data_IF_403390688149
#
_entry.id   IF_403390688149
#
_cell.length_a   1.000
_cell.length_b   1.000
_cell.length_c   1.000
_cell.angle_alpha   90.00
_cell.angle_beta   90.00
_cell.angle_gamma   90.00
#
_symmetry.space_group_name_H-M   'P 1'
#
loop_
_entity.id
_entity.type
_entity.pdbx_description
1 polymer ?
#
# COMPACT_ATOMS: atom_id res chain seq x y z
N UNK A 1 22.47 25.75 13.84
CA UNK A 1 24.11 25.00 13.39
C UNK A 1 24.61 26.37 12.70
N UNK A 2 25.43 26.65 12.91
CA UNK A 2 26.08 28.00 11.89
C UNK A 2 26.31 27.79 10.47
N UNK A 3 25.45 28.76 9.98
CA UNK A 3 25.40 29.03 8.13
C UNK A 3 26.60 29.43 7.50
N UNK A 4 27.70 29.85 8.14
CA UNK A 4 28.81 30.14 7.81
C UNK A 4 29.63 29.15 7.40
N UNK A 5 29.49 28.13 7.67
CA UNK A 5 30.88 26.90 7.49
C UNK A 5 30.07 26.58 6.29
N UNK A 6 31.62 26.12 5.61
CA UNK A 6 31.53 26.04 4.14
C UNK A 6 32.35 24.60 3.47
N UNK A 7 31.93 23.96 2.99
CA UNK A 7 32.71 22.58 3.04
C UNK A 7 33.31 22.32 1.61
N UNK A 8 34.05 21.06 1.55
CA UNK A 8 35.28 21.55 0.52
C UNK A 8 35.34 19.74 -0.03
N UNK A 9 34.71 19.02 -0.65
CA UNK A 9 35.45 17.69 -0.92
C UNK A 9 36.85 17.97 -0.88
N UNK A 10 37.52 16.29 -0.69
CA UNK A 10 38.65 15.96 -0.78
C UNK A 10 39.51 15.15 -1.63
N UNK A 11 37.94 13.84 -1.56
CA UNK A 11 38.44 12.57 -2.20
C UNK A 11 36.88 11.69 -2.15
N UNK A 12 36.80 11.08 -3.26
CA UNK A 12 35.48 10.18 -3.21
C UNK A 12 35.55 9.28 -4.54
N UNK A 13 35.00 7.96 -3.91
CA UNK A 13 34.62 7.11 -5.22
C UNK A 13 33.29 6.59 -5.54
N UNK A 14 32.55 6.47 -6.62
CA UNK A 14 33.19 6.72 -7.73
C UNK A 14 32.93 8.45 -7.63
N UNK A 15 34.16 8.59 -8.63
CA UNK A 15 34.25 10.05 -9.21
C UNK A 15 32.85 10.74 -9.66
N UNK A 16 32.44 9.84 -10.32
CA UNK A 16 31.64 10.74 -11.25
C UNK A 16 30.78 10.85 -12.71
N UNK A 17 30.11 11.15 -13.03
CA UNK A 17 30.41 11.69 -14.58
C UNK A 17 30.62 12.44 -14.96
N UNK A 18 31.07 12.92 -16.56
CA UNK A 18 32.14 14.10 -16.82
C UNK A 18 31.36 15.43 -16.31
N UNK A 19 31.06 16.44 -15.63
CA UNK A 19 30.73 17.15 -14.98
C UNK A 19 29.48 16.74 -13.98
N UNK A 20 29.46 15.68 -13.48
CA UNK A 20 28.60 15.22 -12.15
C UNK A 20 29.41 14.55 -11.04
N UNK A 21 30.29 15.07 -10.58
CA UNK A 21 31.26 14.59 -9.97
C UNK A 21 31.19 14.46 -8.00
N UNK A 22 31.58 14.11 -6.99
CA UNK A 22 31.31 14.08 -6.12
C UNK A 22 31.73 15.93 -5.38
N UNK A 23 32.18 16.38 -6.12
CA UNK A 23 32.79 17.93 -5.66
C UNK A 23 31.49 18.79 -5.92
N UNK A 24 30.63 18.13 -6.75
CA UNK A 24 29.08 19.31 -6.84
C UNK A 24 28.18 18.87 -5.95
N UNK A 25 28.83 18.06 -4.77
CA UNK A 25 27.72 17.92 -3.76
C UNK A 25 27.86 19.42 -2.25
N UNK A 26 28.87 20.10 -2.69
CA UNK A 26 28.68 20.99 -1.87
C UNK A 26 28.74 22.58 -2.64
N UNK A 27 28.56 22.61 -4.05
CA UNK A 27 27.98 24.20 -4.85
C UNK A 27 26.92 24.90 -4.25
N UNK A 28 26.30 24.41 -3.90
CA UNK A 28 24.76 25.04 -2.79
C UNK A 28 24.22 24.96 -4.48
N UNK A 29 24.18 24.36 -5.60
CA UNK A 29 23.66 24.62 -6.99
C UNK A 29 22.34 23.27 -6.78
N UNK A 30 21.04 23.59 -6.29
CA UNK A 30 20.16 22.84 -6.12
C UNK A 30 18.84 23.38 -6.36
N UNK A 31 18.47 24.41 -7.31
CA UNK A 31 17.39 24.78 -7.78
C UNK A 31 17.37 24.83 -9.25
N UNK A 32 15.62 23.99 -9.43
CA UNK A 32 15.77 23.82 -10.77
C UNK A 32 16.38 24.74 -12.37
N UNK A 33 16.74 26.05 -11.73
CA UNK A 33 17.26 26.93 -12.75
C UNK A 33 18.64 26.92 -12.67
N UNK A 34 19.25 26.59 -11.59
CA UNK A 34 20.59 26.68 -10.96
C UNK A 34 21.03 25.37 -10.23
N UNK A 35 21.49 23.94 -10.86
CA UNK A 35 21.60 22.86 -10.93
C UNK A 35 23.02 22.36 -10.81
N UNK A 36 23.20 21.11 -10.36
CA UNK A 36 24.39 20.34 -9.96
C UNK A 36 24.34 19.41 -9.50
N UNK A 37 25.33 17.96 -9.82
CA UNK A 37 24.53 16.60 -9.09
C UNK A 37 26.26 16.15 -9.30
N UNK A 38 26.26 15.00 -7.90
CA UNK A 38 26.98 14.16 -8.32
C UNK A 38 26.31 12.84 -9.15
N UNK A 39 26.51 12.41 -10.37
CA UNK A 39 25.95 11.13 -10.49
C UNK A 39 26.88 10.09 -10.96
N UNK A 40 26.96 8.89 -10.49
CA UNK A 40 27.93 7.84 -11.01
C UNK A 40 27.34 6.31 -10.99
N UNK A 41 28.41 5.45 -11.78
CA UNK A 41 27.89 4.11 -11.74
C UNK A 41 28.21 3.40 -9.99
N UNK A 42 27.41 3.19 -9.44
CA UNK A 42 26.88 2.45 -8.30
C UNK A 42 27.14 0.81 -8.41
N UNK A 43 28.23 0.47 -8.02
CA UNK A 43 28.45 -0.91 -7.93
C UNK A 43 29.11 -1.66 -6.26
N UNK A 44 27.21 -1.43 -5.81
CA UNK A 44 27.43 -1.48 -4.31
C UNK A 44 28.43 -1.34 -2.88
N UNK A 45 29.03 -0.10 -3.21
CA UNK A 45 29.26 1.50 -2.55
C UNK A 45 29.72 2.53 -3.45
N UNK A 46 29.63 3.54 -2.59
CA UNK A 46 29.93 4.89 -3.03
C UNK A 46 30.46 6.14 -1.67
N UNK A 47 31.49 6.68 -1.93
CA UNK A 47 31.39 7.54 -1.06
C UNK A 47 31.87 8.65 -1.06
N UNK A 48 32.39 9.91 -0.32
CA UNK A 48 32.91 11.21 -0.08
C UNK A 48 33.68 11.55 1.08
N UNK A 49 34.57 11.87 1.01
CA UNK A 49 35.32 12.89 1.71
C UNK A 49 35.55 13.98 2.25
N UNK A 50 35.52 15.05 2.77
CA UNK A 50 35.07 16.60 2.53
C UNK A 50 35.52 17.04 4.03
N UNK A 51 35.79 18.08 4.29
CA UNK A 51 36.32 18.95 5.37
C UNK A 51 35.51 19.90 5.07
N UNK A 52 35.23 20.78 6.89
CA UNK A 52 34.62 21.44 7.22
C UNK A 52 35.47 22.78 7.22
N UNK A 53 35.20 23.98 6.66
CA UNK A 53 35.78 25.51 6.89
C UNK A 53 36.26 25.20 8.90
N UNK A 54 35.60 25.01 9.28
CA UNK A 54 35.74 25.20 10.72
C UNK A 54 35.15 23.56 11.69
N UNK A 55 35.37 23.03 12.40
CA UNK A 55 35.39 22.46 13.31
C UNK A 55 33.70 22.83 14.07
N UNK A 56 32.79 20.94 14.01
CA UNK A 56 31.80 21.25 14.59
C UNK A 56 31.07 20.18 15.04
N UNK A 57 30.00 20.23 16.18
CA UNK A 57 29.16 18.80 16.26
C UNK A 57 28.14 18.87 15.39
N UNK A 58 28.06 17.82 14.37
CA UNK A 58 27.32 17.43 13.85
C UNK A 58 26.02 17.06 14.33
N UNK A 59 24.72 17.98 13.68
CA UNK A 59 23.53 18.08 14.20
C UNK A 59 22.30 17.64 13.44
N UNK A 60 22.82 17.33 12.27
CA UNK A 60 22.31 17.02 10.71
C UNK A 60 22.35 17.20 9.77
N UNK A 61 21.79 16.83 9.09
CA UNK A 61 22.41 17.53 7.59
C UNK A 61 20.91 16.99 6.16
N UNK A 62 20.82 17.71 5.52
CA UNK A 62 19.67 17.85 4.30
C UNK A 62 20.65 16.81 3.19
N UNK A 63 19.79 16.22 2.44
CA UNK A 63 19.95 15.62 1.35
C UNK A 63 18.90 16.11 0.17
N UNK A 64 19.50 16.92 -0.97
CA UNK A 64 18.80 17.21 -2.40
C UNK A 64 18.93 15.74 -3.40
N UNK A 65 17.62 15.87 -3.60
CA UNK A 65 17.73 14.77 -5.02
C UNK A 65 17.76 15.75 -6.42
N UNK A 66 17.99 14.60 -6.86
CA UNK A 66 18.61 15.05 -8.43
C UNK A 66 17.81 15.79 -9.32
N UNK A 67 18.21 16.68 -10.35
CA UNK A 67 17.12 17.63 -11.45
C UNK A 67 16.33 16.70 -11.83
N UNK A 68 16.24 15.02 -12.30
CA UNK A 68 15.90 14.61 -13.46
C UNK A 68 15.51 12.85 -12.50
N UNK A 69 15.48 12.99 -11.13
CA UNK A 69 14.91 11.83 -10.61
C UNK A 69 13.02 11.13 -10.50
N UNK A 70 12.49 12.37 -11.19
CA UNK A 70 11.33 11.90 -11.77
C UNK A 70 11.17 11.19 -13.18
N UNK A 71 12.32 11.09 -13.91
CA UNK A 71 12.79 10.85 -15.11
C UNK A 71 13.21 9.14 -14.87
N UNK A 72 13.88 9.29 -13.29
CA UNK A 72 15.06 8.40 -13.42
C UNK A 72 15.04 7.58 -12.17
N UNK A 73 13.82 7.59 -12.03
CA UNK A 73 13.81 6.74 -10.42
C UNK A 73 14.41 5.76 -9.49
N UNK A 74 14.83 5.57 -8.26
CA UNK A 74 15.34 5.14 -7.64
C UNK A 74 17.00 4.69 -7.08
N UNK A 75 17.57 5.81 -8.01
CA UNK A 75 18.57 6.79 -8.05
C UNK A 75 19.18 7.26 -6.98
N UNK A 76 18.24 7.41 -5.65
CA UNK A 76 18.47 7.74 -4.61
C UNK A 76 18.90 7.00 -3.67
N UNK A 77 19.95 7.16 -2.89
CA UNK A 77 20.83 6.95 -1.33
C UNK A 77 19.40 5.75 -0.67
N UNK A 78 19.42 4.74 -0.49
CA UNK A 78 18.57 3.89 0.36
C UNK A 78 20.05 3.44 2.13
N UNK A 79 20.41 3.40 1.94
CA UNK A 79 21.43 3.02 3.31
C UNK A 79 22.61 3.53 2.95
N UNK A 80 23.13 4.20 4.02
CA UNK A 80 24.75 5.27 4.24
C UNK A 80 24.58 5.55 5.94
N UNK A 81 26.18 6.03 5.74
CA UNK A 81 26.64 5.85 7.04
C UNK A 81 27.77 7.17 6.63
N UNK A 82 27.07 8.00 8.11
CA UNK A 82 28.41 9.17 8.53
C UNK A 82 29.35 9.22 9.23
N UNK A 83 30.28 10.11 8.92
CA UNK A 83 31.68 9.17 9.97
C UNK A 83 32.06 10.58 10.32
N UNK A 84 32.77 10.92 11.07
CA UNK A 84 33.45 12.33 11.14
C UNK A 84 34.96 11.75 12.16
N UNK A 85 36.28 12.72 11.62
CA UNK A 85 37.31 12.78 12.29
C UNK A 85 38.18 13.78 12.35
N UNK A 86 39.06 13.85 13.38
CA UNK A 86 40.03 15.48 13.55
C UNK A 86 41.29 14.97 12.78
N UNK A 87 41.77 14.26 12.50
CA UNK A 87 43.48 13.69 11.94
C UNK A 87 43.49 13.69 10.15
N UNK A 88 42.13 13.87 9.73
CA UNK A 88 42.38 14.65 8.10
C UNK A 88 41.70 13.34 7.55
N UNK A 89 42.08 13.11 5.94
CA UNK A 89 41.24 12.41 5.14
C UNK A 89 41.63 10.68 5.22
N UNK A 90 43.08 10.93 5.77
CA UNK A 90 43.31 9.30 5.86
C UNK A 90 43.22 8.85 7.60
N UNK A 91 42.52 9.28 8.02
CA UNK A 91 42.54 9.01 9.40
C UNK A 91 41.55 7.96 10.31
N UNK A 92 41.58 7.57 11.14
CA UNK A 92 40.08 7.26 11.78
C UNK A 92 39.08 7.37 11.32
N UNK A 93 37.89 6.64 11.15
CA UNK A 93 36.70 7.37 11.38
C UNK A 93 35.71 6.75 12.51
N UNK A 94 35.38 7.53 12.97
CA UNK A 94 34.27 7.46 14.22
C UNK A 94 32.48 7.02 13.41
N UNK A 95 32.00 6.78 13.57
CA UNK A 95 30.56 6.30 13.32
C UNK A 95 29.82 7.28 14.35
N UNK A 96 28.92 8.43 13.29
CA UNK A 96 27.98 9.61 13.84
C UNK A 96 26.79 9.10 13.22
N UNK A 97 26.12 8.69 12.30
CA UNK A 97 24.74 8.28 12.12
C UNK A 97 24.83 6.77 10.95
N UNK A 98 24.04 6.15 10.85
CA UNK A 98 24.27 5.03 10.33
C UNK A 98 22.19 5.13 9.67
N UNK A 99 21.85 5.33 8.63
CA UNK A 99 20.50 5.29 7.90
C UNK A 99 20.55 3.81 6.87
N UNK A 100 19.68 3.16 7.53
CA UNK A 100 18.91 1.77 6.61
C UNK A 100 17.54 1.65 6.08
N UNK A 101 17.64 1.11 5.08
CA UNK A 101 16.62 1.02 4.28
C UNK A 101 16.17 2.43 4.34
N UNK A 102 16.32 3.93 4.26
CA UNK A 102 15.48 4.80 3.80
C UNK A 102 14.34 4.63 2.95
N UNK A 103 13.48 5.79 3.68
CA UNK A 103 11.44 5.60 2.68
C UNK A 103 11.45 6.68 2.63
N UNK A 104 12.34 8.15 2.81
CA UNK A 104 12.23 9.21 3.11
C UNK A 104 12.56 10.03 2.42
N UNK A 105 13.28 9.91 1.16
CA UNK A 105 13.90 10.41 -0.29
C UNK A 105 12.84 9.55 -0.93
N UNK A 106 12.17 10.59 -1.68
CA UNK A 106 11.45 10.38 -2.97
C UNK A 106 12.36 10.63 -4.47
N UNK A 107 11.80 9.60 -5.53
CA UNK A 107 11.94 10.25 -7.04
C UNK A 107 10.89 11.74 -7.33
N UNK A 108 11.57 12.95 -6.59
CA UNK A 108 11.07 14.19 -6.60
C UNK A 108 12.47 15.13 -6.92
N UNK A 109 12.38 15.73 -8.16
CA UNK A 109 13.29 16.73 -8.84
C UNK A 109 13.40 17.73 -7.79
N UNK A 110 14.91 17.95 -7.16
CA UNK A 110 15.24 19.54 -6.70
C UNK A 110 14.73 19.73 -5.66
N UNK A 111 14.11 18.38 -4.78
CA UNK A 111 13.59 18.16 -3.52
C UNK A 111 14.27 17.87 -2.14
N UNK A 112 14.55 18.87 -1.16
CA UNK A 112 15.56 18.75 0.19
C UNK A 112 14.72 18.21 1.11
N UNK A 113 15.63 17.09 1.89
CA UNK A 113 14.86 16.27 2.93
C UNK A 113 16.25 16.48 4.03
N UNK A 114 15.46 16.62 5.68
CA UNK A 114 16.43 16.99 6.52
C UNK A 114 16.13 15.84 7.09
N UNK A 115 17.53 15.56 7.88
CA UNK A 115 18.24 14.33 8.52
C UNK A 115 18.54 14.49 9.80
N UNK A 116 18.41 14.44 10.72
CA UNK A 116 19.39 14.77 12.20
C UNK A 116 19.89 13.54 12.51
N UNK A 117 20.96 13.97 13.20
CA UNK A 117 22.09 13.43 13.98
C UNK A 117 21.76 12.65 15.24
N UNK A 118 21.92 11.72 15.84
CA UNK A 118 21.40 11.49 17.42
C UNK A 118 22.55 11.21 17.66
N UNK A 119 23.56 11.23 17.72
CA UNK A 119 24.56 10.67 18.05
C UNK A 119 25.71 11.10 18.50
N UNK A 120 26.15 12.90 18.54
CA UNK A 120 27.17 13.78 17.74
C UNK A 120 26.98 14.61 18.97
N UNK A 121 27.68 14.04 19.88
CA UNK A 121 28.78 15.17 20.47
C UNK A 121 30.02 15.66 20.94
N UNK A 122 30.66 15.18 19.94
CA UNK A 122 32.20 15.30 19.40
C UNK A 122 31.71 16.00 18.00
N UNK A 123 32.58 17.03 18.42
CA UNK A 123 33.16 17.99 17.32
C UNK A 123 33.87 17.46 16.66
N UNK A 124 34.24 17.67 15.10
CA UNK A 124 34.75 17.39 13.80
C UNK A 124 35.27 18.01 12.82
N UNK A 125 36.14 18.11 12.40
CA UNK A 125 36.05 18.94 11.27
C UNK A 125 36.12 17.97 9.91
N UNK A 126 36.37 17.14 9.65
CA UNK A 126 36.55 16.12 8.76
C UNK A 126 35.37 14.85 8.76
N UNK A 127 34.97 14.92 7.31
CA UNK A 127 34.00 13.74 7.38
C UNK A 127 34.08 12.65 6.10
N UNK A 128 33.32 11.69 6.34
CA UNK A 128 33.16 10.84 5.15
C UNK A 128 31.75 10.54 5.23
N UNK A 129 31.00 10.41 3.79
CA UNK A 129 29.33 10.27 3.92
C UNK A 129 30.04 8.82 3.24
N UNK A 130 29.52 7.36 3.55
CA UNK A 130 29.64 6.56 2.61
C UNK A 130 28.16 5.48 2.46
N UNK A 131 27.59 5.51 1.15
CA UNK A 131 26.63 4.82 0.31
C UNK A 131 26.44 3.53 0.21
N UNK A 132 25.74 2.71 1.01
CA UNK A 132 26.10 1.10 1.06
C UNK A 132 24.82 0.39 -0.24
N UNK A 133 23.46 1.36 -0.56
CA UNK A 133 22.69 0.95 -0.78
C UNK A 133 22.06 2.37 -1.77
N UNK A 134 21.27 1.52 -3.06
CA UNK A 134 20.63 2.79 -3.57
C UNK A 134 19.00 1.86 -3.55
N UNK A 135 18.44 2.65 -3.50
CA UNK A 135 16.79 2.35 -3.99
C UNK A 135 16.51 1.27 -5.31
N UNK A 136 16.96 1.41 -5.93
CA UNK A 136 17.02 0.59 -7.38
C UNK A 136 17.94 0.62 -8.31
N UNK A 137 18.33 0.08 -9.07
CA UNK A 137 19.22 0.09 -10.57
C UNK A 137 20.92 0.20 -10.10
N UNK A 138 21.43 0.97 -11.19
CA UNK A 138 22.85 0.41 -10.87
C UNK A 138 23.59 2.17 -11.11
N UNK A 139 22.54 3.45 -10.72
CA UNK A 139 23.33 4.33 -10.97
C UNK A 139 22.69 5.56 -9.62
N UNK A 140 23.70 5.95 -8.87
CA UNK A 140 23.69 6.72 -8.02
C UNK A 140 23.79 8.36 -8.26
N UNK A 141 22.75 9.00 -7.55
CA UNK A 141 22.46 10.23 -8.04
C UNK A 141 21.73 11.47 -6.70
N UNK A 142 22.82 12.22 -6.72
CA UNK A 142 22.65 13.16 -5.42
C UNK A 142 22.58 14.75 -5.58
N UNK A 143 21.95 15.54 -5.47
CA UNK A 143 22.05 17.31 -5.93
C UNK A 143 23.07 17.69 -5.40
N UNK A 144 22.86 17.70 -3.62
CA UNK A 144 23.60 18.58 -2.52
C UNK A 144 23.14 17.99 -1.31
N UNK A 145 24.49 17.99 -0.50
CA UNK A 145 24.34 17.26 0.64
C UNK A 145 24.91 18.22 1.87
N UNK A 146 24.27 18.85 2.34
CA UNK A 146 24.32 20.05 3.29
C UNK A 146 24.39 19.36 4.76
N UNK A 147 25.58 19.36 5.36
CA UNK A 147 26.04 18.83 6.73
C UNK A 147 25.74 20.20 7.61
N UNK A 148 24.66 20.07 8.56
CA UNK A 148 24.60 21.30 9.72
C UNK A 148 25.36 20.58 11.06
N UNK A 149 26.29 21.76 11.31
CA UNK A 149 27.06 21.64 12.36
C UNK A 149 27.06 22.85 12.87
N UNK A 150 27.58 22.59 14.51
CA UNK A 150 27.03 23.43 15.93
C UNK A 150 28.70 23.69 16.13
N UNK A 151 28.99 24.85 15.92
CA UNK A 151 30.55 25.66 16.21
C UNK A 151 30.31 25.67 17.75
N UNK A 152 29.32 26.19 17.84
CA UNK A 152 29.46 26.65 19.83
C UNK A 152 28.69 25.51 20.88
N UNK A 153 29.73 24.95 21.90
CA UNK A 153 29.06 24.18 22.82
C UNK A 153 28.11 25.08 23.75
N UNK A 154 27.82 25.92 23.86
CA UNK A 154 26.49 26.74 24.65
C UNK A 154 26.61 26.66 25.94
N UNK A 155 28.41 26.92 25.88
CA UNK A 155 28.87 26.80 27.60
C UNK A 155 30.20 28.15 27.83
N UNK A 156 29.78 28.34 28.67
CA UNK A 156 30.18 29.76 28.84
C UNK A 156 32.10 29.26 29.40
N UNK A 157 33.40 30.08 29.80
CA UNK A 157 34.58 29.35 30.01
C UNK A 157 34.98 28.94 30.80
N UNK A 158 34.03 29.04 32.02
CA UNK A 158 34.16 28.52 33.32
C UNK A 158 33.55 27.26 33.12
N UNK A 159 32.95 27.29 32.03
CA UNK A 159 32.00 25.43 31.62
C UNK A 159 30.60 25.50 32.42
N UNK A 160 30.31 26.70 32.60
CA UNK A 160 28.64 26.87 33.28
C UNK A 160 27.92 26.90 31.91
N UNK A 161 26.53 27.11 32.10
CA UNK A 161 25.60 27.01 30.84
C UNK A 161 25.59 28.80 30.44
N UNK A 162 25.74 28.64 29.21
CA UNK A 162 25.70 29.75 28.05
C UNK A 162 24.24 29.87 27.59
N UNK A 163 23.07 29.19 28.06
CA UNK A 163 21.70 29.34 27.74
C UNK A 163 20.98 30.24 28.79
N UNK A 164 20.02 31.22 27.74
CA UNK A 164 19.59 32.21 28.95
C UNK A 164 18.11 31.59 29.63
N UNK A 165 17.56 32.58 30.02
CA UNK A 165 16.30 32.02 30.35
C UNK A 165 15.15 31.15 29.62
N UNK A 166 14.04 30.08 29.64
CA UNK A 166 13.61 29.52 28.82
C UNK A 166 12.87 30.45 27.87
N UNK A 167 12.34 29.97 26.44
CA UNK A 167 11.81 31.10 25.76
C UNK A 167 10.69 30.29 25.72
N UNK A 168 10.50 29.11 25.40
CA UNK A 168 9.32 28.03 25.17
C UNK A 168 9.55 27.10 25.88
N UNK A 169 8.45 26.53 26.06
CA UNK A 169 8.38 25.00 26.85
C UNK A 169 7.39 23.88 26.44
N UNK A 170 7.91 23.52 25.64
CA UNK A 170 6.74 22.26 25.01
C UNK A 170 6.76 20.88 25.56
N UNK A 171 5.57 20.45 26.06
CA UNK A 171 5.13 19.39 26.84
C UNK A 171 5.22 17.90 25.60
N UNK A 172 5.42 17.21 26.39
CA UNK A 172 5.60 15.80 25.28
C UNK A 172 4.22 15.64 24.94
N UNK A 173 4.18 14.64 23.74
CA UNK A 173 3.12 14.40 23.38
C UNK A 173 3.04 12.39 23.54
N UNK A 174 2.20 12.20 22.67
CA UNK A 174 2.07 10.62 22.87
C UNK A 174 3.18 10.16 21.57
N UNK A 175 3.47 10.76 20.85
CA UNK A 175 4.66 10.51 19.83
C UNK A 175 5.86 11.37 19.87
N UNK A 176 6.26 12.46 20.63
CA UNK A 176 7.09 13.36 20.60
C UNK A 176 7.58 13.42 21.97
N UNK A 177 8.78 13.54 22.46
CA UNK A 177 9.12 14.27 23.51
C UNK A 177 9.14 15.65 23.47
N UNK A 178 8.85 16.14 24.73
CA UNK A 178 8.66 17.63 25.37
C UNK A 178 10.15 17.59 25.18
N UNK A 179 10.44 19.48 24.68
CA UNK A 179 11.24 20.15 24.82
C UNK A 179 11.23 21.18 25.58
N UNK A 180 12.52 22.43 25.92
CA UNK A 180 12.48 23.28 26.51
C UNK A 180 13.29 24.50 25.65
N UNK A 181 13.27 25.31 24.99
CA UNK A 181 14.18 26.38 23.65
C UNK A 181 14.48 27.50 24.71
N UNK A 182 15.90 27.31 24.53
CA UNK A 182 16.72 28.27 25.06
C UNK A 182 17.02 29.46 23.79
N UNK A 183 17.78 30.58 24.45
CA UNK A 183 18.96 31.41 23.42
C UNK A 183 20.36 31.11 23.99
N UNK A 184 20.92 30.54 23.50
CA UNK A 184 22.57 31.10 24.11
C UNK A 184 22.94 32.29 23.72
N UNK A 185 23.66 32.74 24.75
CA UNK A 185 24.21 34.01 25.05
C UNK A 185 25.97 34.55 24.31
N UNK A 186 25.97 33.02 23.47
CA UNK A 186 27.24 33.23 22.60
C UNK A 186 27.06 33.33 21.56
N UNK A 187 26.17 32.39 21.05
CA UNK A 187 26.23 32.38 19.41
C UNK A 187 25.02 32.88 18.81
N UNK A 188 24.03 33.33 20.08
CA UNK A 188 22.50 33.95 19.68
C UNK A 188 21.72 32.72 19.31
N UNK A 189 22.26 31.62 18.53
CA UNK A 189 21.25 30.64 17.96
C UNK A 189 20.18 30.14 19.45
N UNK A 190 18.92 30.14 18.77
CA UNK A 190 18.43 29.15 19.38
C UNK A 190 18.33 27.72 19.57
N UNK A 191 18.15 26.94 20.89
CA UNK A 191 18.69 26.00 21.28
C UNK A 191 17.64 25.14 21.97
N UNK A 192 16.99 23.40 21.22
CA UNK A 192 16.28 23.01 21.97
C UNK A 192 17.00 21.76 22.76
N UNK A 193 16.64 22.11 24.09
CA UNK A 193 16.62 20.40 24.77
C UNK A 193 15.36 19.59 24.97
N UNK A 194 15.60 18.40 25.31
CA UNK A 194 14.77 17.60 24.86
C UNK A 194 14.59 17.07 26.38
N UNK A 195 13.69 17.32 26.76
CA UNK A 195 12.98 16.77 27.83
C UNK A 195 12.97 15.11 28.24
N UNK A 196 13.77 14.55 29.00
CA UNK A 196 13.86 12.67 28.93
C UNK A 196 12.77 11.72 29.19
N UNK A 197 11.75 12.63 29.42
CA UNK A 197 10.47 12.23 30.22
C UNK A 197 9.80 11.10 29.29
N UNK A 198 9.09 10.17 29.77
CA UNK A 198 8.35 8.90 29.05
C UNK A 198 7.37 9.99 27.99
N UNK A 199 6.68 9.50 26.72
CA UNK A 199 6.02 9.70 26.08
C UNK A 199 4.53 9.70 26.88
N UNK A 200 3.82 11.09 26.60
CA UNK A 200 2.50 10.70 27.51
C UNK A 200 1.09 9.54 26.37
N UNK A 201 0.72 8.79 27.70
CA UNK A 201 -0.01 7.49 27.19
C UNK A 201 -1.05 8.33 25.92
N UNK A 202 -1.49 7.69 24.93
CA UNK A 202 -2.49 7.37 23.68
C UNK A 202 -3.64 8.29 25.13
N UNK A 203 -4.48 9.10 24.35
CA UNK A 203 -5.97 9.28 24.78
C UNK A 203 -6.68 8.53 23.45
N UNK A 204 -7.58 7.59 23.87
CA UNK A 204 -8.20 7.07 23.05
C UNK A 204 -9.72 7.21 22.98
N UNK A 205 -10.58 7.47 21.41
CA UNK A 205 -11.69 7.57 21.64
C UNK A 205 -12.12 6.14 21.00
N UNK A 206 -12.68 4.97 21.88
CA UNK A 206 -13.82 3.63 21.41
C UNK A 206 -14.82 3.71 20.48
N UNK A 207 -14.29 3.52 19.38
CA UNK A 207 -15.17 3.44 18.03
C UNK A 207 -15.91 1.90 17.93
N UNK A 208 -16.93 1.83 17.92
CA UNK A 208 -18.00 0.50 17.98
C UNK A 208 -17.81 -0.27 16.87
N UNK A 209 -17.48 -1.47 16.53
CA UNK A 209 -17.65 -2.42 14.90
C UNK A 209 -19.30 -1.85 14.59
N UNK A 210 -18.78 -1.46 13.25
CA UNK A 210 -19.99 -0.68 11.81
C UNK A 210 -20.43 -1.82 10.63
N UNK A 211 -20.84 -2.05 10.29
CA UNK A 211 -20.51 -2.86 8.81
C UNK A 211 -19.85 -2.74 8.03
N UNK A 212 -18.93 -1.81 8.13
CA UNK A 212 -17.76 -1.49 6.99
C UNK A 212 -16.22 -1.50 8.11
N UNK A 213 -16.28 -1.03 9.51
CA UNK A 213 -15.24 -1.11 9.98
C UNK A 213 -15.18 -2.00 11.44
N UNK A 214 -14.18 -2.95 11.67
CA UNK A 214 -14.26 -3.62 12.51
C UNK A 214 -13.98 -2.58 14.13
N UNK A 215 -14.74 -2.90 15.25
CA UNK A 215 -13.82 -2.44 16.70
C UNK A 215 -12.61 -1.83 16.68
N UNK A 216 -12.48 -0.45 16.80
CA UNK A 216 -10.92 0.09 17.36
C UNK A 216 -11.19 1.21 17.90
N UNK A 217 -9.50 1.63 18.73
CA UNK A 217 -9.29 2.70 19.46
C UNK A 217 -8.86 3.52 18.52
N UNK A 218 -9.17 4.70 18.58
CA UNK A 218 -8.24 5.92 17.73
C UNK A 218 -7.75 6.84 18.76
N UNK A 219 -6.35 7.42 18.35
CA UNK A 219 -5.87 8.28 19.25
C UNK A 219 -6.10 9.66 18.98
N UNK A 220 -6.74 10.63 20.03
CA UNK A 220 -7.19 11.94 19.71
C UNK A 220 -6.18 12.51 19.05
N UNK A 221 -4.59 12.51 19.55
CA UNK A 221 -3.72 13.34 19.39
C UNK A 221 -2.76 13.34 18.45
N UNK A 222 -2.33 11.69 18.11
CA UNK A 222 -2.07 11.14 16.67
C UNK A 222 -2.40 10.57 15.65
N UNK A 223 -3.97 10.50 15.91
CA UNK A 223 -5.06 9.44 14.92
C UNK A 223 -4.81 8.75 14.35
N UNK A 224 -3.53 7.66 15.67
CA UNK A 224 -2.94 6.74 14.89
C UNK A 224 -4.28 5.33 15.64
N UNK A 225 -4.23 4.26 15.04
CA UNK A 225 -5.42 3.10 15.77
C UNK A 225 -5.14 2.04 16.09
N UNK A 226 -5.93 1.59 17.01
CA UNK A 226 -5.44 0.36 17.81
C UNK A 226 -5.99 -0.38 18.19
N UNK A 227 -5.98 -2.01 18.03
CA UNK A 227 -7.39 -2.85 18.08
C UNK A 227 -7.52 -3.40 19.45
N UNK A 228 -6.57 -2.22 20.47
CA UNK A 228 -6.91 -2.55 21.99
C UNK A 228 -7.28 -1.14 22.95
N UNK A 229 -8.11 -1.26 24.16
CA UNK A 229 -8.05 0.06 24.84
C UNK A 229 -6.74 0.27 25.40
N UNK A 230 -5.56 -0.19 25.26
CA UNK A 230 -4.51 0.36 26.19
C UNK A 230 -3.63 1.01 25.21
N UNK A 231 -3.99 0.56 23.48
CA UNK A 231 -2.70 1.15 22.88
C UNK A 231 -1.67 0.43 22.72
N UNK A 232 -2.16 -0.91 22.82
CA UNK A 232 -0.44 -1.56 23.02
C UNK A 232 -0.46 -2.54 21.74
N UNK A 233 -1.07 -2.67 20.64
CA UNK A 233 -1.34 -2.73 19.21
C UNK A 233 -2.32 -1.85 18.38
N UNK A 234 -0.99 -1.03 17.61
CA UNK A 234 -1.40 -0.78 16.58
C UNK A 234 -1.43 -1.07 15.44
N UNK A 235 -2.71 -0.73 14.88
CA UNK A 235 -3.03 -1.26 13.42
C UNK A 235 -3.33 -0.31 12.25
N UNK A 236 -3.32 -0.68 11.14
CA UNK A 236 -3.32 0.13 10.22
C UNK A 236 -5.15 0.62 9.47
N UNK A 237 -5.33 1.61 9.05
CA UNK A 237 -6.79 1.83 9.27
C UNK A 237 -7.50 0.89 8.13
N UNK A 238 -6.61 0.41 6.97
CA UNK A 238 -6.97 -1.08 5.80
C UNK A 238 -7.35 -2.11 6.36
N UNK A 239 -6.76 -2.32 7.62
CA UNK A 239 -6.90 -3.85 8.27
C UNK A 239 -8.05 -3.65 9.17
N UNK A 240 -8.40 -2.45 9.75
CA UNK A 240 -9.80 -2.08 10.08
C UNK A 240 -11.13 -2.56 9.36
N UNK A 241 -10.83 -2.21 7.92
CA UNK A 241 -11.76 -2.10 7.40
C UNK A 241 -12.52 -3.93 6.69
N UNK A 242 -13.67 -3.88 6.72
CA UNK A 242 -14.33 -5.17 6.10
C UNK A 242 -13.65 -5.63 4.87
N UNK A 243 -14.39 -6.94 4.38
CA UNK A 243 -13.70 -7.22 3.22
C UNK A 243 -14.62 -8.79 2.74
N UNK A 244 -15.16 -8.31 1.37
CA UNK A 244 -14.87 -9.81 0.89
C UNK A 244 -14.27 -10.32 0.82
N UNK A 245 -14.79 -12.02 1.06
CA UNK A 245 -13.54 -13.60 1.15
C UNK A 245 -14.62 -14.69 0.63
N UNK A 246 -13.62 -15.84 0.89
CA UNK A 246 -13.95 -16.88 0.65
C UNK A 246 -13.34 -17.86 1.12
N UNK A 247 -13.92 -18.80 1.83
CA UNK A 247 -13.31 -19.81 2.72
C UNK A 247 -13.60 -21.69 2.06
N UNK A 248 -12.28 -22.17 2.17
CA UNK A 248 -12.57 -23.41 1.60
C UNK A 248 -12.70 -24.73 2.99
N UNK A 249 -13.87 -25.30 3.27
CA UNK A 249 -14.01 -25.91 3.92
C UNK A 249 -13.35 -27.67 3.02
N UNK A 250 -12.33 -28.64 3.67
CA UNK A 250 -12.65 -29.58 2.39
C UNK A 250 -13.34 -30.83 3.19
N UNK A 251 -13.25 -30.53 4.07
CA UNK A 251 -14.20 -31.72 5.17
C UNK A 251 -15.87 -31.78 4.25
N UNK A 252 -16.20 -30.57 5.10
CA UNK A 252 -18.00 -30.40 4.22
C UNK A 252 -17.78 -29.71 2.13
N UNK A 253 -16.68 -30.25 2.18
CA UNK A 253 -16.54 -29.59 0.30
C UNK A 253 -17.14 -28.73 0.00
N UNK A 254 -17.48 -27.32 0.99
CA UNK A 254 -17.86 -26.46 1.22
C UNK A 254 -17.14 -25.05 0.74
N UNK A 255 -17.64 -24.23 -0.33
CA UNK A 255 -16.69 -22.81 -0.73
C UNK A 255 -18.32 -22.00 -0.12
N UNK A 256 -17.52 -21.13 0.79
CA UNK A 256 -18.16 -20.20 1.49
C UNK A 256 -18.06 -19.12 1.53
N UNK A 257 -18.76 -17.72 0.53
CA UNK A 257 -18.50 -16.27 0.39
C UNK A 257 -19.07 -16.00 1.82
N UNK A 258 -17.86 -14.57 2.28
CA UNK A 258 -18.62 -13.75 3.07
C UNK A 258 -18.20 -12.58 3.17
N UNK A 259 -18.65 -11.60 3.80
CA UNK A 259 -18.34 -10.28 3.83
C UNK A 259 -18.16 -9.75 5.33
N UNK A 260 -16.84 -9.24 5.93
CA UNK A 260 -16.68 -8.90 7.33
C UNK A 260 -15.11 -9.15 7.73
N UNK A 261 -14.44 -9.11 8.91
CA UNK A 261 -13.40 -9.71 9.33
C UNK A 261 -12.79 -11.23 8.54
N UNK A 262 -12.31 -10.69 7.89
CA UNK A 262 -11.18 -12.22 6.84
C UNK A 262 -10.80 -12.43 7.86
N UNK A 263 -10.74 -14.09 7.94
CA UNK A 263 -10.12 -14.90 8.54
C UNK A 263 -8.75 -15.38 8.23
N UNK A 264 -7.66 -15.65 8.60
CA UNK A 264 -6.25 -16.16 8.19
C UNK A 264 -6.40 -17.28 7.29
N UNK A 265 -5.85 -17.33 5.89
CA UNK A 265 -5.90 -18.31 5.13
C UNK A 265 -7.33 -18.36 4.25
N UNK A 266 -8.22 -17.37 4.86
CA UNK A 266 -9.49 -16.98 3.33
C UNK A 266 -8.38 -16.39 2.34
N UNK A 267 -9.75 -17.03 1.22
CA UNK A 267 -9.11 -16.30 -0.30
C UNK A 267 -9.32 -14.64 -0.22
N UNK A 268 -9.36 -14.00 -0.97
CA UNK A 268 -9.41 -12.77 -1.44
C UNK A 268 -10.37 -12.89 -3.00
N UNK A 269 -11.47 -12.36 -3.04
CA UNK A 269 -12.37 -12.07 -4.06
C UNK A 269 -10.90 -11.66 -5.56
N UNK A 270 -11.03 -12.11 -6.51
CA UNK A 270 -10.18 -11.69 -7.98
C UNK A 270 -10.84 -10.52 -8.31
N UNK A 271 -9.94 -9.90 -9.52
CA UNK A 271 -10.46 -8.85 -9.94
C UNK A 271 -10.04 -8.81 -11.43
N UNK A 272 -10.71 -7.88 -12.62
CA UNK A 272 -11.07 -7.75 -14.15
C UNK A 272 -10.59 -9.77 -14.70
N UNK A 273 -9.80 -10.03 -14.87
CA UNK A 273 -9.54 -11.16 -15.55
C UNK A 273 -8.43 -12.46 -15.09
N UNK A 274 -7.56 -11.83 -13.41
CA UNK A 274 -7.16 -12.69 -12.53
C UNK A 274 -8.30 -13.69 -12.26
N UNK A 275 -7.44 -15.18 -11.84
CA UNK A 275 -8.25 -16.01 -11.90
C UNK A 275 -8.53 -16.41 -10.16
N UNK A 276 -9.29 -16.56 -9.58
CA UNK A 276 -9.61 -16.75 -8.26
C UNK A 276 -8.48 -17.82 -7.43
N UNK A 277 -8.09 -17.72 -6.46
CA UNK A 277 -6.98 -18.58 -6.36
C UNK A 277 -7.88 -20.17 -5.23
N UNK A 278 -8.85 -20.08 -5.26
CA UNK A 278 -10.17 -21.08 -4.28
C UNK A 278 -10.04 -22.13 -6.05
N UNK A 279 -9.70 -21.55 -7.11
CA UNK A 279 -10.05 -22.29 -8.15
C UNK A 279 -9.21 -23.37 -8.75
N UNK A 280 -8.00 -24.15 -7.63
CA UNK A 280 -7.20 -24.73 -7.34
C UNK A 280 -7.89 -26.03 -6.52
N UNK A 281 -9.20 -25.47 -5.76
CA UNK A 281 -10.21 -26.79 -5.10
C UNK A 281 -11.53 -26.76 -6.19
N UNK A 282 -11.56 -26.11 -7.23
CA UNK A 282 -12.56 -26.96 -7.82
C UNK A 282 -13.09 -28.12 -8.30
N UNK A 283 -12.16 -29.02 -8.33
CA UNK A 283 -13.05 -30.45 -8.65
C UNK A 283 -13.72 -30.91 -7.09
N UNK A 284 -12.91 -30.52 -5.87
CA UNK A 284 -13.36 -30.89 -4.61
C UNK A 284 -14.44 -30.01 -3.97
N UNK A 285 -15.18 -28.92 -4.72
CA UNK A 285 -16.55 -28.18 -4.23
C UNK A 285 -17.84 -28.97 -4.58
N UNK A 286 -18.58 -29.08 -3.45
CA UNK A 286 -19.60 -30.18 -3.49
C UNK A 286 -20.93 -28.77 -4.16
N UNK A 287 -20.53 -27.86 -2.71
CA UNK A 287 -21.40 -26.75 -2.46
C UNK A 287 -20.92 -25.64 -1.86
N UNK A 288 -21.65 -24.42 -2.84
CA UNK A 288 -21.13 -22.75 -2.52
C UNK A 288 -22.09 -22.52 -1.69
N UNK A 289 -21.68 -21.84 -0.99
CA UNK A 289 -22.51 -20.74 0.42
C UNK A 289 -22.34 -19.47 0.15
N UNK A 290 -23.23 -18.37 -0.10
CA UNK A 290 -23.40 -17.16 0.10
C UNK A 290 -23.40 -16.85 1.48
N UNK A 291 -23.03 -16.30 2.18
CA UNK A 291 -23.94 -16.29 3.82
C UNK A 291 -24.25 -14.49 3.60
N UNK A 292 -25.20 -14.34 3.95
CA UNK A 292 -26.09 -12.78 4.07
C UNK A 292 -25.50 -11.44 4.36
N UNK A 293 -24.02 -12.27 5.09
CA UNK A 293 -23.27 -10.71 5.11
C UNK A 293 -22.53 -10.46 3.88
N UNK A 294 -22.79 -11.26 2.92
CA UNK A 294 -21.76 -11.21 1.39
C UNK A 294 -22.96 -9.86 0.54
N UNK A 295 -23.95 -10.15 0.86
CA UNK A 295 -24.93 -8.43 0.39
C UNK A 295 -24.25 -7.30 0.55
N UNK A 296 -23.03 -7.37 1.38
CA UNK A 296 -22.42 -6.02 1.36
C UNK A 296 -21.25 -5.74 0.93
N UNK A 297 -20.99 -6.87 0.09
CA UNK A 297 -19.50 -7.03 -1.27
C UNK A 297 -20.27 -6.12 -2.43
N UNK A 298 -19.82 -5.87 -3.11
CA UNK A 298 -19.55 -5.17 -4.19
C UNK A 298 -18.40 -5.53 -5.47
N UNK A 299 -18.33 -7.06 -5.06
CA UNK A 299 -17.34 -7.80 -7.06
C UNK A 299 -17.80 -7.14 -8.29
N UNK A 300 -16.27 -6.61 -8.92
CA UNK A 300 -16.25 -6.54 -9.98
C UNK A 300 -16.04 -6.93 -11.26
N UNK A 301 -16.22 -8.73 -10.96
CA UNK A 301 -15.65 -9.96 -11.84
C UNK A 301 -15.94 -10.75 -10.85
N UNK A 302 -16.54 -11.77 -11.68
CA UNK A 302 -16.87 -13.10 -11.47
C UNK A 302 -16.41 -14.16 -12.28
N UNK A 303 -15.33 -13.26 -12.97
CA UNK A 303 -14.38 -14.27 -13.89
C UNK A 303 -14.21 -15.64 -13.40
N UNK A 304 -14.42 -17.22 -13.78
CA UNK A 304 -13.43 -18.42 -13.54
C UNK A 304 -14.59 -18.83 -11.82
N UNK A 305 -14.85 -18.15 -11.28
CA UNK A 305 -15.11 -18.18 -9.93
C UNK A 305 -15.76 -19.78 -9.83
N UNK A 306 -16.34 -20.51 -10.63
CA UNK A 306 -17.03 -21.62 -10.59
C UNK A 306 -16.04 -23.01 -11.19
N UNK A 307 -15.23 -22.02 -12.23
CA UNK A 307 -14.70 -22.83 -13.60
C UNK A 307 -14.01 -24.23 -12.86
N UNK A 308 -14.51 -25.47 -13.19
CA UNK A 308 -14.29 -26.97 -13.44
C UNK A 308 -14.92 -27.45 -11.97
N UNK A 309 -15.58 -26.38 -11.29
CA UNK A 309 -16.17 -27.15 -10.39
C UNK A 309 -17.28 -28.01 -10.51
N UNK A 310 -16.26 -29.63 -11.44
CA UNK A 310 -17.35 -30.53 -11.84
C UNK A 310 -18.48 -31.52 -10.31
N UNK A 311 -18.35 -31.52 -9.28
CA UNK A 311 -18.84 -31.99 -8.36
C UNK A 311 -19.87 -30.77 -7.65
N UNK A 312 -19.91 -29.89 -8.63
CA UNK A 312 -21.07 -28.51 -7.66
C UNK A 312 -22.50 -29.30 -7.77
N UNK A 313 -23.28 -29.72 -7.16
CA UNK A 313 -24.80 -29.26 -7.09
C UNK A 313 -25.44 -28.52 -6.59
N UNK A 314 -25.04 -27.90 -5.72
CA UNK A 314 -25.59 -26.93 -4.86
C UNK A 314 -25.18 -25.69 -4.92
N UNK A 315 -26.02 -24.76 -5.01
CA UNK A 315 -25.73 -23.16 -4.67
C UNK A 315 -26.76 -22.25 -3.38
N UNK A 316 -26.19 -22.15 -2.63
CA UNK A 316 -27.00 -21.61 -1.34
C UNK A 316 -26.80 -20.35 -1.19
N UNK A 317 -27.89 -19.10 -1.35
CA UNK A 317 -27.73 -18.15 -1.11
C UNK A 317 -27.56 -17.34 -1.87
N UNK A 318 -27.38 -17.77 -3.27
CA UNK A 318 -27.12 -16.35 -4.83
C UNK A 318 -27.59 -15.54 -4.69
N UNK A 319 -28.68 -15.05 -4.23
CA UNK A 319 -28.90 -13.74 -4.37
C UNK A 319 -28.17 -12.89 -3.11
N UNK A 320 -28.01 -13.43 -2.24
CA UNK A 320 -26.47 -12.26 -1.67
C UNK A 320 -25.52 -11.72 -2.14
N UNK A 321 -25.71 -12.71 -3.77
CA UNK A 321 -24.36 -12.13 -4.41
C UNK A 321 -24.66 -11.14 -5.67
N UNK A 322 -24.12 -9.59 -4.73
CA UNK A 322 -25.30 -8.33 -5.55
C UNK A 322 -24.30 -8.15 -6.80
N UNK A 323 -24.34 -8.30 -7.93
CA UNK A 323 -23.64 -7.96 -9.43
C UNK A 323 -23.57 -7.13 -10.11
N UNK A 324 -24.03 -5.59 -9.55
CA UNK A 324 -24.31 -4.30 -9.84
C UNK A 324 -23.45 -3.64 -10.69
N UNK A 325 -22.10 -4.20 -10.02
CA UNK A 325 -20.95 -3.92 -10.40
C UNK A 325 -20.02 -4.79 -10.78
N UNK A 326 -20.70 -5.95 -11.79
CA UNK A 326 -19.76 -6.80 -11.93
C UNK A 326 -19.83 -6.89 -13.69
N UNK A 327 -18.67 -6.76 -14.52
CA UNK A 327 -18.12 -6.07 -15.52
C UNK A 327 -17.61 -7.39 -16.79
N UNK A 328 -17.79 -8.69 -15.70
CA UNK A 328 -17.00 -9.55 -16.22
C UNK A 328 -17.63 -11.32 -15.77
N UNK A 329 -18.11 -11.56 -16.39
CA UNK A 329 -18.70 -13.52 -15.72
C UNK A 329 -18.94 -14.39 -16.40
N UNK A 330 -17.41 -14.01 -17.85
CA UNK A 330 -17.08 -15.20 -18.59
C UNK A 330 -16.44 -16.28 -17.74
N UNK A 331 -16.98 -17.73 -17.89
CA UNK A 331 -16.88 -18.95 -17.60
C UNK A 331 -16.72 -18.94 -16.05
N UNK A 332 -17.95 -17.88 -15.95
CA UNK A 332 -18.45 -18.29 -13.96
C UNK A 332 -18.57 -19.55 -13.84
N UNK A 333 -19.55 -20.49 -14.72
CA UNK A 333 -20.13 -21.95 -14.44
C UNK A 333 -19.50 -22.83 -15.43
N UNK A 334 -18.41 -22.79 -15.82
CA UNK A 334 -17.55 -23.59 -17.12
C UNK A 334 -17.55 -24.54 -16.33
N UNK A 335 -18.01 -26.10 -16.96
CA UNK A 335 -17.24 -27.31 -16.73
C UNK A 335 -18.42 -27.47 -14.98
N UNK A 336 -19.19 -27.20 -14.54
CA UNK A 336 -20.02 -27.90 -13.35
C UNK A 336 -20.91 -28.31 -14.16
N UNK A 337 -19.98 -30.05 -14.33
CA UNK A 337 -21.06 -31.39 -14.97
C UNK A 337 -22.44 -31.98 -13.87
N UNK A 338 -22.23 -31.26 -12.78
CA UNK A 338 -23.60 -31.61 -11.88
C UNK A 338 -24.27 -31.11 -11.34
N UNK A 339 -24.15 -29.15 -11.95
CA UNK A 339 -25.15 -28.15 -11.68
C UNK A 339 -26.37 -28.69 -12.71
N UNK A 340 -28.01 -28.92 -11.60
CA UNK A 340 -28.78 -29.18 -12.67
C UNK A 340 -29.75 -28.00 -12.29
N UNK A 341 -29.40 -26.92 -11.45
CA UNK A 341 -30.74 -26.43 -11.22
C UNK A 341 -29.82 -24.83 -10.98
N UNK A 342 -30.13 -23.70 -11.63
CA UNK A 342 -29.14 -21.88 -10.83
C UNK A 342 -30.45 -20.92 -11.26
N UNK A 343 -30.30 -20.24 -9.85
CA UNK A 343 -31.41 -19.14 -9.92
C UNK A 343 -30.72 -18.28 -9.93
N UNK A 344 -30.58 -17.28 -10.56
CA UNK A 344 -29.93 -15.80 -11.32
C UNK A 344 -31.12 -14.70 -11.41
N UNK A 345 -32.08 -15.25 -10.46
CA UNK A 345 -33.36 -13.78 -10.67
C UNK A 345 -32.98 -12.54 -10.02
N UNK A 346 -31.76 -12.70 -9.48
CA UNK A 346 -31.18 -11.72 -8.17
C UNK A 346 -30.22 -11.20 -9.03
N UNK A 347 -29.76 -11.18 -10.26
CA UNK A 347 -28.47 -10.96 -10.88
C UNK A 347 -29.28 -9.88 -11.93
N UNK A 348 -28.36 -8.34 -11.63
CA UNK A 348 -28.04 -7.37 -12.19
C UNK A 348 -26.95 -7.44 -13.09
N UNK A 349 -27.45 -7.47 -14.89
CA UNK A 349 -26.02 -7.63 -15.65
C UNK A 349 -25.81 -6.40 -16.71
N UNK A 350 -26.48 -5.31 -15.81
CA UNK A 350 -26.21 -3.93 -16.62
C UNK A 350 -25.06 -3.66 -17.23
N UNK A 351 -24.15 -4.08 -16.63
CA UNK A 351 -22.49 -3.69 -16.49
C UNK A 351 -21.80 -4.42 -17.11
N UNK A 352 -22.08 -5.96 -17.55
CA UNK A 352 -21.48 -6.91 -18.02
C UNK A 352 -21.13 -6.72 -19.27
N UNK A 353 -19.80 -7.28 -19.86
CA UNK A 353 -19.43 -6.91 -20.80
C UNK A 353 -19.04 -7.81 -21.77
N UNK A 354 -18.60 -8.88 -20.77
CA UNK A 354 -18.40 -10.16 -20.88
C UNK A 354 -18.80 -11.79 -20.29
N UNK A 355 -19.38 -12.48 -20.87
CA UNK A 355 -20.13 -13.96 -20.56
C UNK A 355 -19.62 -14.93 -21.55
N UNK A 356 -18.39 -14.73 -22.26
CA UNK A 356 -18.00 -16.03 -22.96
C UNK A 356 -17.79 -17.01 -21.89
N UNK A 357 -18.38 -18.09 -22.52
CA UNK A 357 -18.18 -19.71 -21.80
C UNK A 357 -19.21 -19.96 -20.68
N UNK A 358 -19.80 -18.74 -20.30
CA UNK A 358 -20.04 -18.77 -18.47
C UNK A 358 -20.93 -20.29 -18.07
N UNK A 359 -21.92 -20.69 -19.02
CA UNK A 359 -22.05 -21.98 -18.87
C UNK A 359 -21.66 -23.32 -19.57
N UNK A 360 -20.55 -23.13 -20.27
CA UNK A 360 -19.75 -23.95 -21.35
C UNK A 360 -19.51 -25.29 -20.58
N UNK A 361 -20.16 -26.26 -21.28
CA UNK A 361 -20.51 -27.67 -21.41
C UNK A 361 -21.49 -27.78 -19.56
N UNK A 362 -22.09 -27.28 -18.77
CA UNK A 362 -22.57 -27.58 -17.77
C UNK A 362 -23.75 -29.01 -18.50
N UNK A 363 -23.45 -29.99 -18.14
CA UNK A 363 -24.24 -31.21 -18.95
C UNK A 363 -25.77 -31.29 -18.60
N UNK A 364 -25.79 -31.41 -16.92
CA UNK A 364 -26.51 -31.40 -16.20
C UNK A 364 -27.43 -30.56 -16.30
N UNK A 365 -27.18 -29.44 -16.82
CA UNK A 365 -27.76 -28.09 -16.28
C UNK A 365 -28.96 -27.91 -16.83
N UNK A 366 -30.63 -28.25 -16.12
CA UNK A 366 -31.90 -28.21 -17.26
C UNK A 366 -32.56 -26.99 -17.32
N UNK A 367 -32.57 -25.71 -16.22
CA UNK A 367 -33.38 -24.92 -16.20
C UNK A 367 -32.05 -23.82 -15.16
N UNK A 368 -32.60 -23.02 -15.86
CA UNK A 368 -32.04 -21.17 -14.92
C UNK A 368 -32.62 -20.40 -14.79
N UNK A 369 -33.43 -19.75 -13.91
CA UNK A 369 -34.46 -18.63 -13.66
C UNK A 369 -33.36 -17.53 -14.02
N UNK A 370 -33.83 -16.55 -14.58
CA UNK A 370 -33.65 -15.46 -14.56
C UNK A 370 -34.94 -14.24 -14.15
N UNK A 371 -34.37 -13.03 -13.99
CA UNK A 371 -35.44 -11.92 -13.61
C UNK A 371 -35.15 -11.11 -15.38
N UNK A 372 -35.82 -9.90 -15.52
CA UNK A 372 -35.87 -9.00 -16.56
C UNK A 372 -34.49 -8.15 -16.27
N UNK A 373 -33.70 -8.20 -15.28
CA UNK A 373 -32.75 -7.42 -14.47
C UNK A 373 -31.61 -8.28 -15.48
N UNK A 374 -31.64 -9.39 -15.51
CA UNK A 374 -30.72 -10.36 -16.37
C UNK A 374 -30.41 -9.71 -17.65
N UNK A 375 -29.94 -8.79 -18.49
CA UNK A 375 -29.75 -7.93 -19.70
C UNK A 375 -28.40 -8.22 -20.35
N UNK A 376 -28.41 -8.47 -21.71
CA UNK A 376 -26.93 -8.39 -21.97
C UNK A 376 -26.84 -7.30 -23.43
N UNK A 377 -27.18 -6.24 -22.79
CA UNK A 377 -27.39 -4.98 -24.00
C UNK A 377 -25.36 -4.69 -24.29
N UNK A 378 -25.04 -5.01 -23.19
CA UNK A 378 -23.33 -4.51 -23.25
C UNK A 378 -22.71 -5.36 -23.32
N UNK A 379 -22.94 -6.60 -23.48
CA UNK A 379 -21.88 -8.28 -24.12
C UNK A 379 -21.04 -7.72 -25.05
N UNK A 380 -20.07 -7.56 -25.28
CA UNK A 380 -19.42 -7.65 -26.03
C UNK A 380 -19.08 -9.15 -26.86
N UNK A 381 -18.94 -9.76 -25.24
CA UNK A 381 -17.44 -11.15 -25.80
C UNK A 381 -18.62 -12.18 -24.53
N UNK A 382 -19.51 -12.92 -25.90
CA UNK A 382 -20.87 -14.27 -25.17
C UNK A 382 -20.74 -15.35 -26.32
N UNK A 383 -19.29 -15.52 -26.96
CA UNK A 383 -19.50 -16.58 -27.56
C UNK A 383 -19.58 -17.69 -26.88
N UNK A 384 -20.16 -18.69 -27.17
CA UNK A 384 -20.14 -20.29 -26.56
C UNK A 384 -20.36 -20.52 -25.19
N UNK A 385 -21.69 -19.29 -24.70
CA UNK A 385 -22.31 -19.35 -23.17
C UNK A 385 -23.09 -20.39 -22.58
N UNK A 386 -23.77 -21.18 -23.93
CA UNK A 386 -24.25 -22.35 -23.92
C UNK A 386 -24.36 -23.64 -24.27
N UNK A 387 -22.66 -23.42 -24.89
CA UNK A 387 -22.04 -24.75 -25.33
C UNK A 387 -22.34 -25.68 -25.16
N UNK A 388 -22.79 -27.20 -25.26
CA UNK A 388 -22.63 -28.35 -24.69
C UNK A 388 -24.08 -28.54 -23.77
N UNK A 389 -24.39 -27.88 -23.31
CA UNK A 389 -25.51 -27.14 -22.40
C UNK A 389 -26.76 -28.24 -22.76
N UNK A 390 -26.47 -29.76 -22.98
CA UNK A 390 -27.62 -30.62 -23.78
C UNK A 390 -28.71 -30.77 -22.99
N UNK A 391 -28.82 -30.90 -21.68
CA UNK A 391 -30.09 -30.69 -20.92
C UNK A 391 -31.09 -29.49 -20.79
N UNK A 392 -30.72 -28.30 -21.19
CA UNK A 392 -31.20 -27.28 -20.81
C UNK A 392 -32.51 -27.08 -21.60
N UNK A 393 -33.30 -26.25 -20.77
CA UNK A 393 -34.88 -26.33 -21.50
C UNK A 393 -35.22 -24.95 -20.91
N UNK A 394 -35.83 -24.05 -21.63
CA UNK A 394 -36.25 -22.74 -21.36
C UNK A 394 -37.53 -22.60 -22.22
N UNK A 395 -37.17 -21.28 -22.84
CA UNK A 395 -38.44 -20.84 -23.73
C UNK A 395 -38.10 -21.56 -25.20
N UNK A 396 -36.84 -22.77 -25.66
CA UNK A 396 -36.78 -23.30 -26.55
C UNK A 396 -35.89 -24.43 -25.82
N UNK A 397 -35.86 -25.64 -26.16
CA UNK A 397 -35.10 -26.47 -26.19
C UNK A 397 -33.16 -26.56 -26.55
N UNK A 398 -32.17 -27.37 -25.85
CA UNK A 398 -31.24 -26.97 -26.31
C UNK A 398 -30.76 -27.18 -27.79
N UNK A 399 -29.77 -26.02 -28.80
CA UNK A 399 -29.73 -26.08 -30.04
C UNK A 399 -28.28 -26.03 -30.33
N UNK A 400 -27.40 -27.22 -30.95
CA UNK A 400 -25.92 -26.24 -30.96
C UNK A 400 -25.61 -25.72 -31.53
N UNK A 401 -26.73 -24.90 -32.14
CA UNK A 401 -26.28 -23.51 -33.08
C UNK A 401 -26.65 -22.03 -32.45
N UNK A 402 -27.04 -22.51 -31.56
CA UNK A 402 -27.92 -21.40 -30.53
C UNK A 402 -27.04 -21.38 -29.24
N UNK A 403 -26.03 -20.51 -29.00
CA UNK A 403 -25.03 -21.01 -27.84
C UNK A 403 -24.33 -19.59 -27.49
N UNK A 404 -24.92 -18.84 -28.19
CA UNK A 404 -24.25 -17.56 -27.65
C UNK A 404 -25.43 -16.68 -26.45
N UNK A 405 -24.55 -15.51 -26.28
CA UNK A 405 -25.43 -15.35 -25.02
C UNK A 405 -26.75 -14.28 -25.64
N UNK A 406 -26.77 -14.10 -26.68
CA UNK A 406 -28.08 -14.12 -27.25
C UNK A 406 -29.25 -14.36 -27.70
N UNK A 407 -29.36 -15.78 -26.88
CA UNK A 407 -30.15 -16.81 -26.51
C UNK A 407 -29.87 -16.77 -24.23
N UNK A 408 -29.49 -16.07 -24.12
CA UNK A 408 -29.99 -15.75 -22.13
C UNK A 408 -30.79 -14.57 -21.95
N UNK A 409 -32.31 -15.07 -22.34
CA UNK A 409 -33.14 -14.40 -22.12
C UNK A 409 -34.63 -15.51 -22.20
N UNK A 410 -35.51 -14.94 -21.41
CA UNK A 410 -36.76 -16.04 -21.00
C UNK A 410 -37.72 -15.67 -22.17
N UNK A 411 -37.74 -14.83 -23.50
CA UNK A 411 -38.33 -15.24 -24.88
C UNK A 411 -38.37 -15.88 -25.86
N UNK A 412 -37.28 -16.19 -26.16
CA UNK A 412 -36.82 -17.10 -26.74
C UNK A 412 -35.17 -17.54 -26.66
N UNK A 413 -34.96 -17.88 -25.58
CA UNK A 413 -33.92 -18.15 -25.28
C UNK A 413 -34.06 -19.45 -24.13
N UNK A 414 -32.94 -19.65 -23.43
CA UNK A 414 -32.80 -20.62 -22.55
C UNK A 414 -33.35 -20.06 -20.99
N UNK A 415 -33.63 -19.27 -20.85
CA UNK A 415 -34.43 -18.73 -19.82
C UNK A 415 -35.58 -18.95 -18.97
N UNK A 416 -35.83 -19.76 -17.73
CA UNK A 416 -37.23 -19.74 -17.17
C UNK A 416 -37.02 -18.53 -16.61
N UNK A 417 -38.89 -17.58 -16.62
CA UNK A 417 -39.31 -16.59 -15.72
C UNK A 417 -38.89 -17.23 -13.86
N UNK A 418 -38.08 -16.32 -13.65
CA UNK A 418 -37.51 -16.35 -11.96
C UNK A 418 -38.93 -15.72 -11.29
N UNK A 419 -39.40 -16.06 -10.48
CA UNK A 419 -40.02 -15.38 -9.49
C UNK A 419 -39.55 -14.25 -8.71
N UNK A 420 -40.28 -13.13 -9.20
CA UNK A 420 -39.77 -12.17 -8.45
C UNK A 420 -39.76 -12.22 -6.71
N UNK A 421 -38.74 -12.36 -6.11
CA UNK A 421 -38.65 -12.34 -4.70
C UNK A 421 -39.99 -11.50 -4.13
N UNK A 422 -41.20 -11.50 -3.90
CA UNK A 422 -41.68 -10.51 -3.46
C UNK A 422 -40.98 -9.82 -2.22
N UNK A 423 -40.71 -8.47 -2.39
CA UNK A 423 -40.21 -7.63 -1.37
C UNK A 423 -41.44 -7.27 -0.50
N UNK A 424 -41.39 -8.00 0.69
CA UNK A 424 -41.68 -7.91 2.07
C UNK A 424 -41.85 -6.14 2.00
N UNK A 425 -42.75 -5.74 1.82
CA UNK A 425 -43.43 -4.49 2.33
C UNK A 425 -43.54 -4.46 3.58
N UNK A 426 -42.50 -3.81 4.22
CA UNK A 426 -42.33 -3.83 5.86
C UNK A 426 -44.06 -2.59 6.09
N UNK A 427 -44.08 -1.84 5.48
CA UNK A 427 -44.87 -0.49 5.72
C UNK A 427 -46.33 -1.02 5.29
N UNK A 428 -46.70 -2.51 4.92
CA UNK A 428 -47.96 -2.63 4.20
C UNK A 428 -48.51 -4.19 4.85
N UNK A 429 -47.23 -4.94 5.61
CA UNK A 429 -47.31 -6.34 6.10
C UNK A 429 -47.49 -7.18 5.34
N UNK A 430 -47.87 -7.11 3.92
CA UNK A 430 -48.11 -8.25 2.85
C UNK A 430 -47.01 -8.44 2.32
#
# INVERSE_FOLDING_TARGET
YDNTVTFTALAGNPQGFTNETYAQLFDGKKTEDNFSKWCCKFSGSANVIFAASKAGVPVGYTITTGNDNSNWNGRNPKSWKLYGNNAGKDGEWTLIQEVNNDTKLQDVNCTSYDFTCEKGKTSYQYFKWEISAIQSGDVLQVGEFELKLQTCTHTNADGSSALGDPIENVEATCTEHGYTTYKCSICHSTVKEYKTDELKKHTLTHHEATNVLKEHWQCDVCHKYFSDANATQEVNYASLLYQAYAVFDQTSKTLTFSYGAKPEGAYDLNEGTNSPAWREQGDNIETVVFDASFANARPTSCFFWFLNCSNLTTIEGIEYLNTENVENMSSMFRDCYALESLDLSSFITAKVTSMSHMFYICKALTTIYASDKFVTNQVTYGIYMFYGCTALKGAIDYDANKTSHTYANCDTGYFTPGCAYAEFDESTGT
#
